data_IF_170270303830
#
_entry.id   IF_170270303830
#
_cell.length_a   1.000
_cell.length_b   1.000
_cell.length_c   1.000
_cell.angle_alpha   90.00
_cell.angle_beta   90.00
_cell.angle_gamma   90.00
#
_symmetry.space_group_name_H-M   'P 1'
#
loop_
_entity.id
_entity.type
_entity.pdbx_description
1 polymer ?
#
# COMPACT_ATOMS: atom_id res chain seq x y z
N UNK A 1 10.82 7.96 -4.56
CA UNK A 1 12.34 7.57 -4.41
C UNK A 1 12.39 6.05 -3.69
N UNK A 2 11.53 5.16 -4.33
CA UNK A 2 12.11 3.70 -4.23
C UNK A 2 13.93 3.27 -4.52
N UNK A 3 14.41 3.81 -5.46
CA UNK A 3 15.93 3.63 -5.64
C UNK A 3 17.20 4.60 -4.22
N UNK A 4 16.50 5.23 -3.93
CA UNK A 4 17.26 6.53 -3.17
C UNK A 4 16.88 5.64 -2.04
N UNK A 5 15.77 5.18 -1.25
CA UNK A 5 15.48 4.93 -0.17
C UNK A 5 16.26 3.54 0.26
N UNK A 6 16.61 2.98 -0.51
CA UNK A 6 16.91 1.86 -1.09
C UNK A 6 18.36 1.65 -0.65
N UNK A 7 18.97 2.86 -1.10
CA UNK A 7 20.92 3.04 -0.86
C UNK A 7 20.58 4.17 0.40
N UNK A 8 19.85 4.11 1.15
CA UNK A 8 19.98 5.03 2.55
C UNK A 8 19.49 3.97 3.64
N UNK A 9 19.23 2.51 2.78
CA UNK A 9 18.59 1.74 4.34
C UNK A 9 17.32 2.68 4.88
N UNK A 10 16.26 3.26 4.03
CA UNK A 10 15.28 3.66 4.48
C UNK A 10 13.99 3.61 3.87
N UNK A 11 12.88 3.84 4.36
CA UNK A 11 11.54 3.90 3.76
C UNK A 11 11.22 4.85 2.74
N UNK A 12 10.46 4.14 2.04
CA UNK A 12 9.99 5.26 0.90
C UNK A 12 9.11 6.40 0.96
N UNK A 13 9.68 7.71 1.03
CA UNK A 13 9.34 8.91 1.60
C UNK A 13 8.46 8.82 2.68
N UNK A 14 6.85 9.82 3.00
CA UNK A 14 6.54 9.92 3.95
C UNK A 14 5.43 8.50 3.89
N UNK A 15 5.31 7.65 2.77
CA UNK A 15 4.73 6.67 2.57
C UNK A 15 4.91 5.44 3.85
N UNK A 16 3.64 4.83 4.29
CA UNK A 16 3.69 3.96 4.73
C UNK A 16 4.56 2.67 3.83
N UNK A 17 5.17 1.52 4.75
CA UNK A 17 5.49 0.24 4.00
C UNK A 17 4.51 -0.26 3.45
N UNK A 18 5.34 -0.75 1.86
CA UNK A 18 4.26 -1.54 1.03
C UNK A 18 3.79 -3.12 1.81
N UNK A 19 4.95 -3.69 2.48
CA UNK A 19 5.19 -4.96 2.74
C UNK A 19 6.08 -4.98 3.62
N UNK A 20 6.19 -5.89 5.01
CA UNK A 20 7.42 -5.90 5.84
C UNK A 20 7.96 -6.96 5.42
N UNK A 21 7.66 -7.66 4.15
CA UNK A 21 8.83 -8.30 3.90
C UNK A 21 8.21 -8.75 1.76
N UNK A 22 8.93 -8.41 1.33
CA UNK A 22 9.17 -9.30 -0.33
C UNK A 22 9.78 -9.25 -0.91
N UNK A 23 9.74 -10.27 -2.24
CA UNK A 23 11.30 -10.17 -3.08
C UNK A 23 11.43 -9.48 -4.04
N UNK A 24 12.04 -8.82 -4.35
CA UNK A 24 12.43 -7.64 -5.73
C UNK A 24 13.20 -9.12 -6.52
N UNK A 25 12.70 -9.12 -7.68
CA UNK A 25 13.69 -9.35 -9.08
C UNK A 25 13.81 -8.61 -10.21
N UNK A 26 15.79 -8.92 -9.53
CA UNK A 26 16.60 -8.47 -10.57
C UNK A 26 17.14 -9.46 -11.54
N UNK A 27 17.14 -8.80 -12.58
CA UNK A 27 18.34 -9.57 -13.62
C UNK A 27 19.45 -10.38 -13.41
N UNK A 28 19.81 -10.52 -11.95
CA UNK A 28 20.70 -11.24 -11.46
C UNK A 28 20.52 -12.04 -10.16
N UNK A 29 19.14 -12.26 -9.87
CA UNK A 29 18.86 -12.65 -8.91
C UNK A 29 17.75 -12.16 -7.96
N UNK A 30 17.32 -13.05 -7.03
CA UNK A 30 16.07 -12.52 -6.46
C UNK A 30 16.22 -11.77 -4.86
N UNK A 31 16.03 -10.47 -4.60
CA UNK A 31 16.13 -9.72 -3.39
C UNK A 31 15.46 -9.38 -2.62
N UNK A 32 15.57 -9.75 -0.93
CA UNK A 32 14.88 -9.81 -0.17
C UNK A 32 14.69 -7.98 0.37
N UNK A 33 13.72 -7.40 0.59
CA UNK A 33 13.57 -6.47 0.70
C UNK A 33 12.76 -6.67 2.36
N UNK A 34 13.17 -5.36 3.50
CA UNK A 34 12.54 -5.56 4.50
C UNK A 34 12.48 -3.46 4.95
N UNK A 35 11.32 -3.20 5.66
CA UNK A 35 12.14 -2.05 5.97
C UNK A 35 13.22 -2.16 7.42
N UNK A 36 13.40 -1.00 7.85
CA UNK A 36 15.24 -1.14 8.90
C UNK A 36 14.55 -1.55 9.82
N UNK A 37 15.15 -1.91 10.83
CA UNK A 37 14.37 -2.44 12.12
C UNK A 37 13.48 -3.53 12.90
N UNK A 38 12.76 -4.06 11.16
CA UNK A 38 12.02 -4.72 11.21
C UNK A 38 12.07 -5.86 12.24
N UNK A 39 13.19 -6.37 12.76
CA UNK A 39 13.37 -7.37 13.84
C UNK A 39 13.06 -6.97 15.67
N UNK A 40 13.06 -5.88 15.34
CA UNK A 40 12.50 -5.33 16.74
C UNK A 40 11.24 -4.11 16.90
N UNK A 41 11.16 -3.70 16.03
CA UNK A 41 9.18 -3.07 15.36
C UNK A 41 8.72 -4.02 14.56
N UNK A 42 8.70 -4.37 14.76
CA UNK A 42 8.09 -5.24 13.09
C UNK A 42 6.22 -4.77 13.38
N UNK A 43 5.55 -4.52 14.44
CA UNK A 43 4.21 -4.30 14.28
C UNK A 43 4.18 -2.82 14.27
N UNK A 44 5.59 -2.03 14.16
CA UNK A 44 5.42 -0.28 13.85
C UNK A 44 5.12 -0.47 12.43
N UNK A 45 5.09 -1.09 11.82
CA UNK A 45 5.30 -1.40 10.02
C UNK A 45 3.80 -1.23 9.83
N UNK A 46 2.73 -1.69 9.80
CA UNK A 46 1.65 -1.24 9.03
C UNK A 46 1.55 -1.27 7.44
N UNK A 47 1.15 -2.09 7.40
CA UNK A 47 1.32 -2.72 5.64
C UNK A 47 0.02 -1.71 5.01
N UNK A 48 0.98 -0.82 3.88
CA UNK A 48 -0.15 -0.10 3.31
C UNK A 48 -1.68 -0.98 2.45
N UNK A 49 -1.01 -2.13 2.11
CA UNK A 49 -2.39 -3.05 1.59
C UNK A 49 -3.52 -3.39 2.34
N UNK A 50 -3.10 -3.34 3.68
CA UNK A 50 -4.05 -3.32 4.87
C UNK A 50 -4.92 -2.15 5.03
N UNK A 51 -4.16 -0.90 5.26
CA UNK A 51 -4.79 -0.37 5.92
C UNK A 51 -5.64 1.05 5.46
N UNK A 52 -6.23 1.95 6.45
CA UNK A 52 -7.15 2.88 5.80
C UNK A 52 -6.73 4.08 5.00
N UNK A 53 -7.14 3.98 3.89
CA UNK A 53 -6.09 4.72 3.21
C UNK A 53 -6.54 6.55 3.34
N UNK A 54 -7.54 6.69 4.14
CA UNK A 54 -8.02 8.11 4.85
C UNK A 54 -7.02 8.45 6.01
N UNK A 55 -6.33 7.33 6.42
CA UNK A 55 -5.10 7.64 7.67
C UNK A 55 -4.03 8.47 6.63
N UNK A 56 -3.42 8.20 5.22
CA UNK A 56 -2.14 8.20 4.25
C UNK A 56 -2.73 9.83 4.04
N UNK A 57 -4.40 10.34 3.66
CA UNK A 57 -4.97 11.39 3.36
C UNK A 57 -4.46 12.68 4.04
N UNK A 58 -5.14 12.13 5.64
CA UNK A 58 -4.86 12.99 6.64
C UNK A 58 -3.18 13.26 7.04
N UNK A 59 -1.89 12.14 7.22
CA UNK A 59 -0.57 12.43 7.23
C UNK A 59 -0.45 13.48 5.48
N UNK A 60 -0.69 13.37 4.92
CA UNK A 60 -0.15 13.99 3.66
C UNK A 60 -0.99 14.90 3.93
N UNK A 61 -2.19 15.39 4.13
CA UNK A 61 -3.05 16.93 4.51
C UNK A 61 -2.25 17.59 5.05
N UNK A 62 -1.58 16.86 6.50
CA UNK A 62 -1.31 17.62 7.54
C UNK A 62 0.20 18.12 7.06
N UNK A 63 1.09 17.29 6.60
CA UNK A 63 2.64 18.03 6.07
C UNK A 63 2.26 19.05 4.75
N UNK A 64 0.95 18.92 4.01
CA UNK A 64 0.74 20.03 3.15
C UNK A 64 0.96 21.24 3.64
N UNK A 65 0.57 21.82 4.75
CA UNK A 65 0.41 22.79 5.26
C UNK A 65 1.89 23.49 5.34
N UNK A 66 3.04 22.61 5.51
CA UNK A 66 4.09 23.52 5.64
C UNK A 66 4.92 22.95 4.29
N UNK A 67 3.99 22.53 2.94
CA UNK A 67 5.09 22.75 1.79
C UNK A 67 4.23 22.93 0.97
N UNK A 68 5.17 24.24 0.41
CA UNK A 68 5.10 24.81 -0.91
C UNK A 68 4.75 24.21 -2.26
N UNK A 69 4.68 23.70 -3.14
CA UNK A 69 4.53 22.73 -4.02
C UNK A 69 3.59 21.24 -3.08
N UNK A 70 3.22 20.20 -4.25
CA UNK A 70 3.00 18.88 -4.08
C UNK A 70 3.15 17.92 -3.40
N UNK A 71 3.31 16.82 -2.56
CA UNK A 71 3.50 16.07 -1.73
C UNK A 71 3.17 14.74 -3.19
N UNK A 72 4.19 13.73 -3.47
CA UNK A 72 3.74 12.39 -4.45
C UNK A 72 2.89 11.53 -3.80
N UNK A 73 1.59 12.18 -2.90
CA UNK A 73 0.50 10.93 -2.31
C UNK A 73 0.57 9.57 -3.54
N UNK A 74 0.85 8.68 -2.67
CA UNK A 74 -0.30 6.90 -3.23
C UNK A 74 -1.10 6.44 -2.36
N UNK A 75 -1.99 6.30 -2.89
CA UNK A 75 -3.12 5.48 -2.44
C UNK A 75 -3.16 4.05 -2.51
N UNK A 76 -3.46 2.80 -2.51
CA UNK A 76 -3.88 1.96 -2.10
C UNK A 76 -5.02 0.65 -1.80
N UNK A 77 -5.58 0.43 -2.84
CA UNK A 77 -6.61 0.11 -2.41
C UNK A 77 -6.64 -1.55 -2.29
N UNK A 78 -6.99 -2.34 -1.87
CA UNK A 78 -6.82 -4.16 -1.68
C UNK A 78 -8.57 -4.44 -1.48
N UNK A 79 -8.65 -5.03 -3.45
CA UNK A 79 -9.94 -5.95 -3.20
C UNK A 79 -10.43 -6.74 -3.18
N UNK A 80 -9.61 -7.28 -2.70
CA UNK A 80 -9.39 -9.03 -1.59
C UNK A 80 -10.06 -8.73 -0.57
N UNK A 81 -10.43 -8.00 -0.02
CA UNK A 81 -11.31 -7.53 1.67
C UNK A 81 -12.31 -8.31 1.15
N UNK A 82 -13.19 -8.37 0.31
CA UNK A 82 -14.60 -9.15 0.16
C UNK A 82 -14.59 -10.34 -0.20
N UNK A 83 -13.11 -11.01 -0.73
CA UNK A 83 -13.01 -12.28 -1.17
C UNK A 83 -12.73 -12.94 0.24
N UNK A 84 -11.65 -12.50 0.92
CA UNK A 84 -11.24 -13.02 2.25
C UNK A 84 -12.15 -13.14 3.54
N UNK A 85 -13.31 -12.62 3.33
CA UNK A 85 -14.82 -12.43 4.52
C UNK A 85 -15.51 -12.28 3.59
N UNK A 86 -16.30 -13.07 3.13
CA UNK A 86 -17.12 -13.46 2.39
C UNK A 86 -19.00 -13.54 3.02
N UNK A 87 -18.72 -13.90 4.48
CA UNK A 87 -20.20 -13.50 5.64
C UNK A 87 -19.57 -11.56 6.21
N UNK A 88 -18.86 -10.96 6.00
CA UNK A 88 -18.57 -9.61 6.14
C UNK A 88 -18.75 -8.79 4.84
N UNK A 89 -20.13 -8.67 4.41
CA UNK A 89 -20.06 -7.64 2.97
C UNK A 89 -19.48 -6.23 3.46
N UNK A 90 -19.63 -5.69 4.72
CA UNK A 90 -19.25 -4.39 5.17
C UNK A 90 -17.61 -4.38 5.15
N UNK A 91 -17.14 -5.03 5.01
CA UNK A 91 -15.37 -5.10 4.89
C UNK A 91 -15.07 -5.49 3.37
N UNK A 92 -15.89 -5.40 2.14
CA UNK A 92 -15.56 -4.98 0.69
C UNK A 92 -15.37 -3.49 0.50
N UNK A 93 -14.28 -3.56 -0.20
CA UNK A 93 -13.72 -1.82 -0.56
C UNK A 93 -15.23 -2.01 -2.03
N UNK A 94 -15.63 -1.21 -1.91
CA UNK A 94 -16.65 -0.27 -2.72
C UNK A 94 -16.02 0.83 -3.53
N UNK A 95 -16.68 1.26 -4.83
CA UNK A 95 -16.30 2.41 -5.66
C UNK A 95 -16.73 3.79 -4.62
N UNK A 96 -17.75 3.42 -4.11
CA UNK A 96 -17.82 4.71 -3.06
C UNK A 96 -17.30 4.91 -1.95
N UNK A 97 -16.65 4.04 -1.79
CA UNK A 97 -15.38 4.08 -0.41
C UNK A 97 -14.07 4.71 -1.09
N UNK A 98 -13.51 4.37 -2.35
CA UNK A 98 -12.58 5.12 -3.20
C UNK A 98 -13.05 6.28 -3.36
N UNK A 99 -14.02 6.96 -4.25
CA UNK A 99 -14.48 8.06 -4.41
C UNK A 99 -14.53 8.95 -3.00
N UNK A 100 -15.28 8.44 -2.13
CA UNK A 100 -15.26 9.66 -0.85
C UNK A 100 -13.54 9.34 -0.23
N UNK A 101 -12.97 8.70 -0.32
CA UNK A 101 -11.33 8.98 -0.10
C UNK A 101 -10.75 9.87 -1.01
N UNK A 102 -10.81 9.74 -2.26
CA UNK A 102 -10.54 10.64 -3.09
C UNK A 102 -11.60 12.56 -2.97
N UNK A 103 -12.50 12.14 -2.39
CA UNK A 103 -13.09 13.95 -2.09
C UNK A 103 -12.77 14.12 -0.96
N UNK A 104 -12.41 13.40 0.44
CA UNK A 104 -11.63 13.63 1.19
C UNK A 104 -10.12 14.70 0.93
N UNK A 105 -9.43 13.70 0.36
CA UNK A 105 -8.16 13.91 0.01
C UNK A 105 -8.51 15.42 -0.46
N UNK A 106 -9.14 16.12 -1.26
CA UNK A 106 -9.48 17.27 -1.81
C UNK A 106 -9.79 18.52 -1.05
N UNK A 107 -11.11 17.66 -0.49
CA UNK A 107 -11.86 18.60 1.20
C UNK A 107 -10.54 18.77 1.73
N UNK A 108 -9.87 18.21 2.35
CA UNK A 108 -8.37 18.49 3.01
C UNK A 108 -7.10 19.09 2.71
N UNK A 109 -7.22 19.56 1.56
CA UNK A 109 -6.51 20.27 0.64
C UNK A 109 -5.23 19.84 0.43
N UNK A 110 -5.29 18.36 0.37
CA UNK A 110 -4.19 17.77 -0.68
C UNK A 110 -3.79 18.07 -1.84
N UNK A 111 -2.93 18.66 -2.44
CA UNK A 111 -2.75 19.29 -4.14
C UNK A 111 -2.65 18.38 -5.07
N UNK A 112 -2.63 16.94 -4.74
CA UNK A 112 -2.31 16.09 -5.82
C UNK A 112 -2.39 14.72 -5.32
N UNK A 113 -2.80 13.24 -5.86
CA UNK A 113 -2.79 12.20 -6.14
C UNK A 113 -2.00 11.63 -7.59
N UNK A 114 -0.60 11.35 -6.84
CA UNK A 114 0.23 10.95 -7.85
C UNK A 114 -0.34 9.31 -8.22
N UNK A 115 -0.62 8.52 -7.85
CA UNK A 115 -0.98 7.21 -8.01
C UNK A 115 -1.73 6.56 -6.94
N UNK A 116 -3.00 5.93 -8.24
CA UNK A 116 -4.16 5.18 -7.51
C UNK A 116 -3.29 3.72 -7.79
N UNK A 117 -3.35 2.68 -6.88
CA UNK A 117 -2.73 1.48 -6.99
C UNK A 117 -3.64 0.40 -6.26
N UNK A 118 -4.31 -0.55 -7.16
CA UNK A 118 -4.95 -1.96 -6.45
C UNK A 118 -4.46 -2.83 -6.58
N UNK A 119 -4.77 -3.89 -5.65
CA UNK A 119 -4.40 -5.10 -5.00
C UNK A 119 -5.86 -5.82 -5.79
N UNK A 120 -5.14 -6.33 -6.91
CA UNK A 120 -6.27 -6.86 -7.82
C UNK A 120 -7.35 -8.24 -7.32
N UNK A 121 -7.99 -8.78 -7.80
CA UNK A 121 -9.13 -10.06 -6.95
C UNK A 121 -8.12 -10.70 -7.13
N UNK A 122 -7.92 -11.74 -6.37
CA UNK A 122 -7.24 -12.73 -6.38
C UNK A 122 -8.34 -13.92 -6.98
N UNK A 123 -7.72 -14.63 -8.73
CA UNK A 123 -8.56 -15.53 -8.51
C UNK A 123 -8.30 -16.59 -7.85
N UNK A 124 -8.78 -16.64 -7.03
CA UNK A 124 -9.07 -17.86 -5.65
C UNK A 124 -10.41 -18.51 -6.38
N UNK A 125 -10.16 -19.01 -7.43
CA UNK A 125 -11.21 -20.02 -7.43
C UNK A 125 -9.86 -20.96 -6.65
N UNK A 126 -10.88 -21.91 -5.60
CA UNK A 126 -10.28 -23.31 -5.15
C UNK A 126 -9.08 -23.52 -6.40
N UNK A 127 -8.11 -23.08 -6.20
CA UNK A 127 -7.15 -24.34 -7.26
C UNK A 127 -7.25 -25.48 -6.50
N UNK A 128 -8.06 -26.20 -6.63
CA UNK A 128 -7.71 -27.82 -7.19
C UNK A 128 -6.67 -28.12 -7.90
N UNK A 129 -5.46 -28.05 -7.58
CA UNK A 129 -4.47 -28.09 -8.56
C UNK A 129 -2.97 -27.83 -7.67
N UNK A 130 -2.52 -28.47 -6.98
CA UNK A 130 -1.44 -28.16 -6.75
C UNK A 130 -0.44 -28.34 -7.78
N UNK A 131 -0.14 -26.75 -8.31
CA UNK A 131 0.69 -26.44 -8.97
C UNK A 131 2.50 -25.98 -8.44
N UNK A 132 3.10 -26.66 -6.97
CA UNK A 132 3.92 -27.18 -7.11
C UNK A 132 4.62 -27.98 -7.37
N UNK A 133 5.08 -28.03 -8.78
CA UNK A 133 5.64 -29.14 -9.82
C UNK A 133 6.07 -28.74 -11.10
N UNK A 134 6.79 -27.34 -11.56
CA UNK A 134 6.83 -27.22 -12.76
C UNK A 134 8.54 -26.62 -12.57
N UNK A 135 9.12 -27.32 -13.08
CA UNK A 135 10.67 -26.96 -13.32
C UNK A 135 11.14 -25.96 -13.77
#
# INVERSE_FOLDING_TARGET
NTSSSLVQGCTASVLPTYSRFYYDKWAKGVVPIAPPFIRDFFWFYTESKTMDQNIVVDAVATIQQWIDTGISMELLFNLNAGVYFPDEPGRSLTAKDIFETLVHAWESGCKAIYYIRTVQKDDYKESDGCSSCAN
#
